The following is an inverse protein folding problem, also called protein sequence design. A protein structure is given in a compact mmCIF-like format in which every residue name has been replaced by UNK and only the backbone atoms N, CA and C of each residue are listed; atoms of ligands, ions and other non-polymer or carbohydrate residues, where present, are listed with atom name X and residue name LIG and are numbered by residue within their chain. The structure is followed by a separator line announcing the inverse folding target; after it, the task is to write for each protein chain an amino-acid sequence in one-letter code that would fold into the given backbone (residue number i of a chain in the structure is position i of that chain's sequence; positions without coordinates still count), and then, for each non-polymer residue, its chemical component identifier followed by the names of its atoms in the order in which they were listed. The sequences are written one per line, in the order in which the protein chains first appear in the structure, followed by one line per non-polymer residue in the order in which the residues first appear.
data_IF_548259743991
#
_entry.id   IF_548259743991
#
_cell.length_a   1.000
_cell.length_b   1.000
_cell.length_c   1.000
_cell.angle_alpha   90.00
_cell.angle_beta   90.00
_cell.angle_gamma   90.00
#
_symmetry.space_group_name_H-M   'P 1'
#
loop_
_entity.id
_entity.type
_entity.pdbx_description
1 polymer ?
#
# COMPACT_ATOMS: atom_id res chain seq x y z
N UNK A 1 -12.47 33.68 -18.20
CA UNK A 1 -12.43 32.46 -18.37
C UNK A 1 -10.92 32.06 -18.20
N UNK A 2 -11.36 31.47 -16.55
CA UNK A 2 -10.30 31.35 -15.79
C UNK A 2 -9.46 29.18 -16.04
N UNK A 3 -8.53 29.87 -16.80
CA UNK A 3 -7.92 28.73 -16.65
C UNK A 3 -7.08 28.16 -15.37
N UNK A 4 -7.59 26.60 -14.57
CA UNK A 4 -7.50 26.15 -13.71
C UNK A 4 -5.83 25.38 -13.80
N UNK A 5 -4.88 26.37 -14.09
CA UNK A 5 -3.63 25.33 -13.55
C UNK A 5 -3.13 24.48 -12.43
N UNK A 6 -3.21 23.01 -13.14
CA UNK A 6 -3.29 21.77 -12.23
C UNK A 6 -2.06 22.16 -12.44
N UNK A 7 -1.22 22.53 -10.97
CA UNK A 7 0.32 22.25 -10.83
C UNK A 7 0.18 20.43 -11.36
N UNK A 8 1.51 20.19 -12.10
CA UNK A 8 2.19 19.04 -12.53
C UNK A 8 2.13 18.21 -11.14
N UNK A 9 2.18 17.03 -10.14
CA UNK A 9 2.58 16.34 -9.61
C UNK A 9 4.25 16.76 -9.42
N UNK A 10 4.34 16.79 -8.42
CA UNK A 10 6.23 17.33 -8.12
C UNK A 10 6.61 15.91 -8.34
N UNK A 11 7.15 15.71 -9.42
CA UNK A 11 8.05 14.52 -9.44
C UNK A 11 9.42 14.83 -8.89
N UNK A 12 9.70 13.91 -7.84
CA UNK A 12 10.71 13.83 -7.23
C UNK A 12 11.07 13.60 -5.38
N UNK A 13 9.47 13.54 -4.78
CA UNK A 13 9.12 13.19 -3.49
C UNK A 13 8.73 11.51 -3.65
N UNK A 14 9.50 10.63 -2.62
CA UNK A 14 8.81 9.75 -2.67
C UNK A 14 7.31 9.92 -1.75
N UNK A 15 6.49 9.42 -2.71
CA UNK A 15 5.06 9.86 -2.14
C UNK A 15 5.18 8.88 -0.71
N UNK A 16 4.50 9.41 -0.05
CA UNK A 16 3.87 8.33 1.20
C UNK A 16 3.21 7.57 0.76
N UNK A 17 3.29 6.02 0.94
CA UNK A 17 2.32 4.85 0.58
C UNK A 17 1.15 4.88 1.70
N UNK A 18 0.36 5.56 0.07
CA UNK A 18 -1.09 5.69 0.16
C UNK A 18 -2.25 4.19 0.63
N UNK A 19 -2.36 3.72 1.64
CA UNK A 19 -3.19 2.51 1.96
C UNK A 19 -4.69 2.63 1.33
N UNK A 20 -5.17 2.05 0.75
CA UNK A 20 -6.59 1.68 0.73
C UNK A 20 -7.61 0.69 0.86
N UNK A 21 -8.50 0.89 1.52
CA UNK A 21 -9.49 -0.50 1.61
C UNK A 21 -10.16 -0.73 0.49
N UNK A 22 -9.86 -1.63 -0.66
CA UNK A 22 -10.59 -1.63 -1.73
C UNK A 22 -12.06 -2.77 -1.95
N UNK A 23 -11.92 -3.53 -1.21
CA UNK A 23 -13.12 -4.07 -0.18
C UNK A 23 -12.83 -4.69 0.93
N UNK A 24 -14.02 -5.15 1.83
CA UNK A 24 -13.67 -5.41 3.03
C UNK A 24 -12.70 -6.38 3.37
N UNK A 25 -11.88 -5.75 4.39
CA UNK A 25 -10.84 -6.74 4.80
C UNK A 25 -9.78 -6.82 3.81
N UNK A 26 -9.88 -6.33 2.52
CA UNK A 26 -8.63 -6.36 1.28
C UNK A 26 -8.17 -4.56 1.17
N UNK A 27 -6.68 -4.61 1.66
CA UNK A 27 -6.34 -2.94 1.49
C UNK A 27 -4.84 -3.45 0.34
N UNK A 28 -5.03 -2.48 -0.31
CA UNK A 28 -3.93 -2.32 -1.53
C UNK A 28 -3.25 -0.85 -0.79
N UNK A 29 -1.71 -1.09 -0.89
CA UNK A 29 -0.57 -0.04 -0.76
C UNK A 29 -0.33 0.66 -2.69
N UNK A 30 0.26 1.73 -2.26
CA UNK A 30 0.32 2.71 -3.87
C UNK A 30 1.37 3.75 -3.69
N UNK A 31 2.30 4.02 -4.31
CA UNK A 31 3.24 5.42 -3.72
C UNK A 31 3.45 5.84 -5.23
N UNK A 32 3.24 7.01 -5.66
CA UNK A 32 3.42 7.71 -6.66
C UNK A 32 3.20 7.23 -7.82
N UNK A 33 1.88 6.27 -7.88
CA UNK A 33 1.33 5.30 -9.16
C UNK A 33 1.87 4.05 -9.63
N UNK A 34 2.86 4.00 -8.22
CA UNK A 34 3.59 2.31 -8.51
C UNK A 34 2.50 1.82 -7.14
N UNK A 35 2.03 0.24 -7.13
CA UNK A 35 1.58 -0.76 -6.74
C UNK A 35 2.95 -1.09 -5.67
N UNK A 36 2.68 -1.50 -4.63
CA UNK A 36 3.63 -1.52 -3.39
C UNK A 36 3.32 -2.87 -2.88
N UNK A 37 1.79 -3.35 -3.05
CA UNK A 37 1.49 -3.95 -2.36
C UNK A 37 -0.30 -4.67 -1.81
N UNK A 38 -0.03 -5.69 -1.24
CA UNK A 38 -1.47 -5.74 -1.02
C UNK A 38 -1.85 -6.65 1.02
N UNK A 39 -2.91 -6.13 1.62
CA UNK A 39 -3.18 -6.96 3.13
C UNK A 39 -4.66 -7.75 2.95
N UNK A 40 -4.53 -8.75 2.94
CA UNK A 40 -5.76 -9.21 3.08
C UNK A 40 -6.44 -9.76 4.74
N UNK A 41 -6.97 -9.22 5.22
CA UNK A 41 -7.66 -10.10 6.55
C UNK A 41 -8.36 -11.15 6.32
N UNK A 42 -8.11 -12.10 7.10
CA UNK A 42 -8.80 -13.23 7.22
C UNK A 42 -9.17 -13.58 8.52
N UNK A 43 -9.44 -12.66 9.62
CA UNK A 43 -10.14 -12.78 10.94
C UNK A 43 -9.96 -11.69 11.86
N UNK A 44 -10.30 -10.98 12.70
CA UNK A 44 -9.88 -9.58 13.24
C UNK A 44 -8.84 -9.25 13.73
N UNK A 45 -7.87 -10.58 13.79
CA UNK A 45 -6.31 -10.51 14.69
C UNK A 45 -5.38 -11.16 13.37
N UNK A 46 -5.84 -11.26 12.40
CA UNK A 46 -5.18 -12.26 10.97
C UNK A 46 -5.05 -11.53 9.77
N UNK A 47 -4.16 -10.95 9.90
CA UNK A 47 -3.65 -10.39 8.42
C UNK A 47 -2.40 -10.67 7.24
N UNK A 48 -2.86 -11.04 6.47
CA UNK A 48 -1.89 -11.77 5.51
C UNK A 48 -1.85 -10.90 4.49
N UNK A 49 -0.15 -10.37 5.03
CA UNK A 49 0.44 -9.61 3.76
C UNK A 49 1.65 -10.01 2.46
N UNK A 50 1.25 -9.45 1.18
CA UNK A 50 1.83 -9.89 -0.28
C UNK A 50 2.64 -8.17 -0.51
N UNK A 51 3.70 -8.43 -0.82
CA UNK A 51 4.36 -7.66 -1.99
C UNK A 51 3.95 -6.94 -3.24
N UNK A 52 5.18 -6.03 -3.62
CA UNK A 52 4.67 -5.73 -5.24
C UNK A 52 5.00 -6.92 -6.00
N UNK A 53 5.47 -8.00 -5.90
CA UNK A 53 5.64 -9.06 -6.52
C UNK A 53 4.14 -10.30 -6.72
N UNK A 54 3.58 -9.93 -5.45
CA UNK A 54 2.23 -10.60 -4.98
C UNK A 54 3.23 -12.12 -4.35
N UNK A 55 4.07 -11.78 -3.83
CA UNK A 55 4.76 -12.74 -2.75
C UNK A 55 4.77 -12.61 -1.44
N UNK A 56 4.31 -13.82 -1.06
CA UNK A 56 3.74 -13.83 0.45
C UNK A 56 4.77 -13.59 1.53
N UNK A 57 4.87 -12.25 1.96
CA UNK A 57 5.53 -11.73 3.19
C UNK A 57 5.22 -12.28 4.66
N UNK A 58 4.03 -12.70 4.60
CA UNK A 58 3.84 -13.09 6.18
C UNK A 58 2.58 -12.68 6.50
N UNK A 59 1.99 -13.15 7.73
CA UNK A 59 1.44 -13.21 8.64
C UNK A 59 1.43 -11.99 9.79
N UNK A 60 0.17 -11.04 9.61
CA UNK A 60 0.29 -10.58 11.54
C UNK A 60 -1.29 -9.94 11.80
N UNK A 61 -0.90 -10.05 13.41
CA UNK A 61 -1.68 -10.10 13.91
C UNK A 61 -2.33 -8.85 14.10
N UNK A 62 -2.13 -7.98 13.55
CA UNK A 62 -2.41 -6.66 13.24
C UNK A 62 -2.22 -5.78 11.65
N UNK A 63 -3.27 -4.70 11.38
CA UNK A 63 -2.79 -4.50 10.06
C UNK A 63 -1.68 -3.36 10.05
N UNK A 64 -1.25 -2.45 11.09
CA UNK A 64 -0.19 -1.87 11.20
C UNK A 64 1.24 -2.49 10.65
N UNK A 65 1.27 -3.68 11.46
CA UNK A 65 2.42 -4.28 11.69
C UNK A 65 2.29 -5.14 10.09
N UNK A 66 1.23 -5.53 9.35
CA UNK A 66 1.24 -6.12 7.70
C UNK A 66 1.72 -5.41 7.64
N UNK A 67 1.33 -3.57 7.47
CA UNK A 67 2.12 -2.30 6.68
C UNK A 67 3.31 -1.93 6.86
N UNK A 68 3.77 -2.18 7.67
CA UNK A 68 5.35 -2.07 8.04
C UNK A 68 6.03 -3.19 7.06
N UNK A 69 5.76 -4.35 7.83
CA UNK A 69 6.10 -5.60 6.42
C UNK A 69 6.34 -5.30 5.58
N UNK A 70 5.00 -5.36 4.59
CA UNK A 70 5.30 -4.97 3.12
C UNK A 70 6.10 -3.38 2.63
N UNK A 71 6.02 -2.38 3.79
CA UNK A 71 6.98 -1.10 3.32
C UNK A 71 8.66 -1.96 3.47
N UNK A 72 8.73 -2.44 3.81
CA UNK A 72 9.96 -3.05 4.56
C UNK A 72 10.37 -4.24 3.60
N UNK A 73 9.52 -4.88 2.93
CA UNK A 73 9.99 -6.05 1.88
C UNK A 73 9.48 -5.79 0.40
N UNK A 74 9.82 -4.55 0.18
CA UNK A 74 9.77 -3.82 -0.96
C UNK A 74 11.34 -4.62 -1.66
N UNK A 75 11.25 -5.20 -2.83
CA UNK A 75 12.60 -6.08 -3.19
C UNK A 75 13.39 -4.17 -4.20
N UNK A 76 14.16 -4.12 -4.04
CA UNK A 76 15.38 -3.25 -4.68
C UNK A 76 15.81 -3.68 -5.50
#
# INVERSE_FOLDING_TARGET
MTLIESAPPKQGQPADPVWREVEPGFWVASADGMFLGTIEQHSERRFFARNSTRTYVGEWSSLELARDAVLTARVH
#
